data_IF_137806406825
#
_entry.id   IF_137806406825
#
_cell.length_a   1.000
_cell.length_b   1.000
_cell.length_c   1.000
_cell.angle_alpha   90.00
_cell.angle_beta   90.00
_cell.angle_gamma   90.00
#
_symmetry.space_group_name_H-M   'P 1'
#
loop_
_entity.id
_entity.type
_entity.pdbx_description
1 polymer ?
#
# COMPACT_ATOMS: atom_id res chain seq x y z
N UNK A 1 -11.80 -6.31 7.27
CA UNK A 1 -12.58 -7.62 7.34
C UNK A 1 -13.33 -7.11 8.84
N UNK A 2 -14.74 -7.91 9.25
CA UNK A 2 -15.30 -7.58 10.45
C UNK A 2 -14.70 -8.24 11.42
N UNK A 3 -13.50 -9.12 11.31
CA UNK A 3 -13.00 -9.72 12.35
C UNK A 3 -11.52 -9.26 13.06
N UNK A 4 -11.04 -8.26 11.59
CA UNK A 4 -9.81 -7.47 11.97
C UNK A 4 -10.47 -6.29 13.15
N UNK A 5 -8.90 -6.13 13.75
CA UNK A 5 -8.84 -4.89 15.17
C UNK A 5 -8.73 -4.13 14.39
N UNK A 6 -9.35 -3.09 14.85
CA UNK A 6 -9.42 -1.60 14.67
C UNK A 6 -9.47 -0.62 15.75
N UNK A 7 -9.91 -1.63 16.96
CA UNK A 7 -9.80 -0.49 17.91
C UNK A 7 -8.78 0.38 18.50
N UNK A 8 -7.88 -0.30 18.40
CA UNK A 8 -6.44 0.41 18.46
C UNK A 8 -6.52 2.53 17.45
N UNK A 9 -7.81 2.24 16.81
CA UNK A 9 -6.95 3.72 15.93
C UNK A 9 -7.99 4.62 17.39
N UNK A 10 -8.79 4.06 17.69
CA UNK A 10 -9.66 5.00 18.82
C UNK A 10 -9.32 5.02 20.10
N UNK A 11 -7.94 4.51 20.45
CA UNK A 11 -7.18 4.46 21.46
C UNK A 11 -6.18 5.16 21.43
N UNK A 12 -5.49 5.24 20.35
CA UNK A 12 -3.90 5.60 20.18
C UNK A 12 -3.90 6.78 18.59
N UNK A 13 -4.93 7.17 18.24
CA UNK A 13 -5.15 7.92 17.10
C UNK A 13 -6.33 8.52 17.16
N UNK A 14 -6.85 9.05 18.24
CA UNK A 14 -8.37 9.39 18.54
C UNK A 14 -8.72 10.98 17.84
N UNK A 15 -7.52 12.06 17.36
CA UNK A 15 -7.48 12.95 16.52
C UNK A 15 -7.79 12.64 15.20
N UNK A 16 -7.65 11.68 14.72
CA UNK A 16 -7.62 10.91 13.66
C UNK A 16 -8.97 10.59 12.85
N UNK A 17 -9.43 11.41 12.30
CA UNK A 17 -10.67 10.96 11.32
C UNK A 17 -10.19 9.71 10.55
N UNK A 18 -11.05 8.79 10.73
CA UNK A 18 -11.34 7.40 10.78
C UNK A 18 -12.24 6.80 9.17
N UNK A 19 -12.38 6.27 8.53
CA UNK A 19 -13.34 5.47 7.49
C UNK A 19 -12.88 4.15 7.33
N UNK A 20 -13.61 3.28 8.13
CA UNK A 20 -13.28 2.34 7.99
C UNK A 20 -14.29 1.24 7.33
N UNK A 21 -13.39 0.72 6.42
CA UNK A 21 -14.07 0.00 5.49
C UNK A 21 -14.24 -1.08 5.94
N UNK A 22 -15.87 -2.20 5.59
CA UNK A 22 -16.02 -3.39 5.88
C UNK A 22 -16.38 -4.28 4.32
N UNK A 23 -15.39 -4.76 4.19
CA UNK A 23 -15.47 -5.33 2.61
C UNK A 23 -16.36 -6.69 2.79
N UNK A 24 -16.68 -7.66 4.18
CA UNK A 24 -16.88 -8.43 3.69
C UNK A 24 -18.61 -8.24 4.53
N UNK A 25 -19.36 -7.17 4.81
CA UNK A 25 -20.26 -7.14 4.91
C UNK A 25 -20.99 -5.88 4.47
N UNK A 26 -22.11 -6.15 3.53
CA UNK A 26 -23.06 -5.85 2.48
C UNK A 26 -23.76 -4.43 3.73
N UNK A 27 -23.51 -4.96 5.26
CA UNK A 27 -24.80 -4.15 5.96
C UNK A 27 -24.10 -3.08 6.99
N UNK A 28 -22.05 -2.82 6.51
CA UNK A 28 -21.39 -2.29 7.26
C UNK A 28 -21.67 -0.92 7.05
N UNK A 29 -21.54 0.36 7.91
CA UNK A 29 -21.57 1.97 7.46
C UNK A 29 -20.91 1.86 6.42
N UNK A 30 -20.05 1.95 6.13
CA UNK A 30 -18.64 1.85 5.06
C UNK A 30 -18.32 0.44 4.24
N UNK A 31 -19.24 0.30 3.26
CA UNK A 31 -18.67 -1.01 1.94
C UNK A 31 -18.35 -0.39 0.92
N UNK A 32 -18.29 -1.65 0.12
CA UNK A 32 -17.90 -1.77 -1.27
C UNK A 32 -18.97 -1.82 -2.15
N UNK A 33 -19.08 -1.38 -3.06
CA UNK A 33 -20.01 -2.31 -4.31
C UNK A 33 -19.91 -3.70 -4.65
N UNK A 34 -18.39 -4.17 -4.63
CA UNK A 34 -18.16 -5.59 -5.36
C UNK A 34 -17.17 -5.40 -4.29
N UNK A 35 -16.76 -6.56 -3.48
CA UNK A 35 -15.61 -7.43 -2.94
C UNK A 35 -14.22 -8.06 -4.02
N UNK A 36 -13.94 -6.83 -4.55
CA UNK A 36 -12.63 -7.85 -5.91
C UNK A 36 -11.83 -6.84 -5.77
N UNK A 37 -10.77 -7.21 -6.04
CA UNK A 37 -9.31 -6.40 -5.66
C UNK A 37 -8.97 -6.05 -5.05
N UNK A 38 -9.02 -6.58 -4.19
CA UNK A 38 -8.89 -6.55 -2.57
C UNK A 38 -8.33 -5.13 -2.04
N UNK A 39 -7.66 -4.19 -1.53
CA UNK A 39 -7.71 -2.87 -0.74
C UNK A 39 -8.33 -2.16 -1.88
N UNK A 40 -7.56 -1.97 -3.55
CA UNK A 40 -7.64 -1.49 -4.54
C UNK A 40 -9.17 -0.30 -4.40
N UNK A 41 -10.44 -1.72 -4.40
CA UNK A 41 -12.03 -0.84 -4.11
C UNK A 41 -12.08 -0.29 -3.55
N UNK A 42 -11.42 -0.55 -2.04
CA UNK A 42 -11.57 0.29 -0.87
C UNK A 42 -11.14 1.49 -1.13
N UNK A 43 -10.16 1.79 -1.68
CA UNK A 43 -9.59 3.27 -2.19
C UNK A 43 -10.04 4.04 -3.20
N UNK A 44 -10.34 2.65 -4.47
CA UNK A 44 -11.41 3.64 -5.16
C UNK A 44 -12.53 4.31 -4.32
N UNK A 45 -13.00 3.45 -4.33
CA UNK A 45 -14.29 3.85 -3.45
C UNK A 45 -14.36 5.26 -2.43
N UNK A 46 -13.43 5.05 -1.65
CA UNK A 46 -13.30 6.47 -0.72
C UNK A 46 -13.47 7.54 -1.73
N UNK A 47 -12.23 7.39 -2.89
CA UNK A 47 -11.30 8.79 -3.66
C UNK A 47 -12.74 9.08 -4.43
N UNK A 48 -13.47 7.70 -4.66
CA UNK A 48 -14.87 8.09 -5.81
C UNK A 48 -15.72 9.09 -4.82
N UNK A 49 -16.36 8.41 -3.73
CA UNK A 49 -17.61 9.02 -3.08
C UNK A 49 -17.01 10.29 -2.48
N UNK A 50 -15.68 10.65 -1.84
CA UNK A 50 -14.93 11.95 -1.53
C UNK A 50 -14.76 12.75 -2.40
N UNK A 51 -14.44 12.86 -3.29
CA UNK A 51 -13.63 13.42 -4.14
C UNK A 51 -13.84 15.20 -3.77
N UNK A 52 -14.99 15.55 -4.14
CA UNK A 52 -15.19 16.99 -3.83
C UNK A 52 -15.04 17.29 -2.85
N UNK A 53 -14.49 16.46 -1.04
CA UNK A 53 -14.90 16.74 0.18
C UNK A 53 -13.55 16.08 0.76
N UNK A 54 -12.61 15.57 -0.12
CA UNK A 54 -11.34 15.14 0.11
C UNK A 54 -10.59 15.90 1.43
N UNK A 55 -9.99 15.36 2.57
CA UNK A 55 -9.30 16.36 3.58
C UNK A 55 -8.10 16.56 2.87
N UNK A 56 -7.12 17.72 2.99
CA UNK A 56 -5.75 18.01 2.31
C UNK A 56 -4.81 16.76 2.41
N UNK A 57 -4.80 15.59 3.40
CA UNK A 57 -3.98 14.71 3.72
C UNK A 57 -4.87 13.53 3.78
N UNK A 58 -4.55 12.60 2.67
CA UNK A 58 -5.45 11.42 2.76
C UNK A 58 -4.42 10.13 3.07
N UNK A 59 -4.45 9.24 4.18
CA UNK A 59 -3.71 7.95 4.86
C UNK A 59 -4.70 6.55 4.31
N UNK A 60 -4.35 6.13 3.42
CA UNK A 60 -4.88 4.30 2.84
C UNK A 60 -3.76 3.24 3.98
N UNK A 61 -4.33 2.60 4.66
CA UNK A 61 -3.52 1.54 5.36
C UNK A 61 -4.32 0.72 5.72
N UNK A 62 -4.10 -0.34 5.84
CA UNK A 62 -4.64 -1.88 6.43
C UNK A 62 -5.15 -1.79 7.36
N UNK A 63 -6.22 -2.76 8.22
CA UNK A 63 -6.88 -2.41 9.41
C UNK A 63 -6.04 -2.57 10.31
N UNK A 64 -5.32 -3.89 10.62
CA UNK A 64 -4.51 -4.25 11.88
C UNK A 64 -2.80 -3.41 12.26
N UNK A 65 -2.98 -2.79 13.64
CA UNK A 65 -1.66 -2.05 14.17
C UNK A 65 -0.39 -2.86 13.80
N UNK A 66 -0.40 -4.73 13.91
CA UNK A 66 0.73 -5.33 13.37
C UNK A 66 0.56 -5.92 12.44
N UNK A 67 1.27 -6.05 11.24
CA UNK A 67 1.17 -6.56 9.99
C UNK A 67 2.19 -6.75 9.54
N UNK A 68 2.67 -7.84 9.14
CA UNK A 68 4.30 -7.44 8.25
C UNK A 68 4.21 -6.47 7.06
N UNK A 69 2.93 -5.84 6.42
CA UNK A 69 2.92 -4.73 5.57
C UNK A 69 3.49 -3.54 6.14
N UNK A 70 3.50 -3.24 7.60
CA UNK A 70 4.13 -1.87 8.18
C UNK A 70 6.04 -2.14 8.34
N UNK A 71 6.36 -1.04 7.81
CA UNK A 71 7.86 -0.77 7.69
C UNK A 71 8.38 -0.83 9.01
N UNK A 72 8.41 -1.65 9.97
CA UNK A 72 8.56 -1.26 11.31
C UNK A 72 9.34 -2.77 12.22
N UNK A 73 10.41 -2.42 13.12
CA UNK A 73 11.05 -3.90 13.49
C UNK A 73 9.66 -5.00 14.34
N UNK A 74 9.01 -4.19 14.55
CA UNK A 74 7.82 -5.15 15.55
C UNK A 74 6.25 -5.16 14.13
N UNK A 75 6.83 -4.32 13.02
CA UNK A 75 5.62 -4.52 11.88
C UNK A 75 4.38 -3.80 12.61
N UNK A 76 4.73 -2.46 13.53
CA UNK A 76 3.60 -2.08 14.56
C UNK A 76 3.46 -0.73 13.46
N UNK A 77 2.30 -0.49 13.14
CA UNK A 77 2.08 0.66 12.01
C UNK A 77 1.91 1.72 13.31
N UNK A 78 1.67 2.26 14.51
CA UNK A 78 1.76 3.22 15.25
C UNK A 78 2.51 4.11 15.80
N UNK A 79 3.99 3.60 15.51
CA UNK A 79 4.94 4.44 15.57
C UNK A 79 5.07 5.34 13.74
N UNK A 80 4.71 4.59 13.40
CA UNK A 80 4.47 5.11 11.57
C UNK A 80 3.99 6.11 11.82
N UNK A 81 2.82 5.86 11.69
CA UNK A 81 1.59 6.78 11.58
C UNK A 81 1.73 8.24 12.59
N UNK A 82 2.30 8.02 13.86
CA UNK A 82 2.19 8.93 14.54
C UNK A 82 3.99 9.96 14.17
N UNK A 83 4.75 9.36 13.83
CA UNK A 83 5.92 10.22 13.34
C UNK A 83 5.79 10.36 11.72
N UNK A 84 4.90 10.38 11.28
CA UNK A 84 4.80 10.67 9.83
C UNK A 84 4.68 12.06 9.77
N UNK A 85 5.36 12.64 8.66
CA UNK A 85 5.83 13.62 8.65
C UNK A 85 5.16 14.19 7.29
N UNK A 86 3.91 15.09 7.36
CA UNK A 86 2.82 15.91 6.88
C UNK A 86 4.01 16.78 5.66
N UNK A 87 4.84 17.61 6.21
CA UNK A 87 5.39 18.21 5.58
C UNK A 87 5.92 18.02 4.51
N UNK A 88 6.89 16.24 4.55
CA UNK A 88 7.22 15.70 3.39
C UNK A 88 6.25 15.52 2.41
N UNK A 89 5.13 14.98 2.89
CA UNK A 89 4.14 14.82 1.75
C UNK A 89 3.20 15.94 1.56
N UNK A 90 3.31 17.40 1.77
CA UNK A 90 3.22 18.37 1.26
C UNK A 90 3.57 18.92 0.19
N UNK A 91 5.66 18.78 0.16
CA UNK A 91 6.62 19.01 -1.21
C UNK A 91 6.21 17.63 -2.12
N UNK A 92 6.00 16.16 -1.87
CA UNK A 92 6.27 15.35 -2.37
C UNK A 92 4.70 14.66 -3.28
N UNK A 93 3.36 14.84 -2.53
CA UNK A 93 2.27 15.10 -3.03
C UNK A 93 1.91 13.47 -2.78
N UNK A 94 2.79 12.36 -2.76
CA UNK A 94 2.35 11.27 -2.44
C UNK A 94 3.53 10.55 -1.89
N UNK A 95 3.52 10.04 -1.15
CA UNK A 95 4.69 9.41 -0.29
C UNK A 95 3.93 7.87 0.24
N UNK A 96 5.02 6.55 -0.24
CA UNK A 96 4.81 5.58 0.63
C UNK A 96 5.19 5.46 1.54
N UNK A 97 3.90 4.78 2.38
CA UNK A 97 4.77 4.39 4.20
C UNK A 97 5.68 3.46 4.24
N UNK A 98 6.21 2.71 3.30
CA UNK A 98 7.27 1.64 3.36
C UNK A 98 8.53 2.30 2.74
N UNK A 99 9.31 2.66 3.17
CA UNK A 99 10.85 3.24 2.71
C UNK A 99 11.61 2.12 2.40
N UNK A 100 11.49 0.99 2.63
CA UNK A 100 13.09 -0.40 2.66
C UNK A 100 12.70 -1.06 1.34
N UNK A 101 13.71 -1.30 0.82
CA UNK A 101 13.49 -1.84 -0.87
C UNK A 101 13.36 -2.94 -1.10
N UNK A 102 13.40 -3.86 -0.04
CA UNK A 102 12.93 -5.53 -0.02
C UNK A 102 12.03 -6.04 -0.64
N UNK A 103 11.12 -5.06 -0.82
CA UNK A 103 9.60 -5.82 -1.84
C UNK A 103 9.60 -4.55 -2.98
N UNK A 104 9.62 -4.77 -4.18
CA UNK A 104 8.71 -3.84 -5.42
C UNK A 104 9.89 -3.24 -6.09
N UNK A 105 10.99 -2.77 -5.49
CA UNK A 105 12.38 -1.54 -5.44
C UNK A 105 13.71 -2.67 -5.76
N UNK A 106 14.27 -1.92 -7.06
CA UNK A 106 13.87 -0.76 -7.99
C UNK A 106 13.40 -1.14 -8.88
N UNK A 107 12.71 -2.60 -9.39
CA UNK A 107 12.12 -2.87 -10.67
C UNK A 107 11.54 -4.46 -10.19
N UNK A 108 10.08 -4.17 -9.88
CA UNK A 108 9.41 -5.16 -9.56
C UNK A 108 8.87 -6.17 -10.79
N UNK A 109 8.22 -5.27 -11.82
CA UNK A 109 7.45 -5.32 -13.11
C UNK A 109 8.66 -5.12 -14.34
N UNK A 110 8.47 -5.70 -15.13
CA UNK A 110 9.22 -5.19 -16.61
C UNK A 110 8.01 -5.29 -17.51
N UNK A 111 7.04 -4.72 -17.95
CA UNK A 111 6.00 -5.16 -18.40
C UNK A 111 6.12 -5.69 -19.70
N UNK A 112 7.12 -5.81 -21.06
CA UNK A 112 7.44 -6.16 -21.65
C UNK A 112 8.32 -7.28 -21.95
N UNK A 113 9.28 -7.31 -21.04
CA UNK A 113 9.87 -8.63 -20.90
C UNK A 113 9.39 -9.90 -19.46
N UNK A 114 8.42 -9.66 -19.25
CA UNK A 114 7.86 -10.20 -18.26
C UNK A 114 6.08 -10.75 -18.92
N UNK A 115 5.84 -10.16 -19.83
CA UNK A 115 4.89 -10.51 -20.99
C UNK A 115 5.47 -12.15 -21.95
N UNK A 116 5.15 -13.02 -20.70
CA UNK A 116 5.00 -14.64 -21.07
C UNK A 116 3.90 -15.00 -20.63
N UNK A 117 3.43 -15.90 -21.22
CA UNK A 117 2.80 -17.13 -20.76
C UNK A 117 3.18 -17.67 -19.88
N UNK A 118 2.89 -17.52 -18.33
CA UNK A 118 3.34 -18.51 -17.44
C UNK A 118 3.71 -20.33 -17.91
N UNK A 119 4.35 -20.54 -17.82
CA UNK A 119 4.78 -21.80 -18.19
C UNK A 119 3.60 -23.12 -17.94
N UNK A 120 3.28 -24.19 -18.33
CA UNK A 120 2.31 -25.00 -18.07
C UNK A 120 3.00 -25.57 -16.50
N UNK A 121 2.15 -25.65 -15.22
CA UNK A 121 1.68 -25.51 -14.32
C UNK A 121 2.53 -24.10 -12.79
N UNK A 122 3.09 -23.20 -13.55
CA UNK A 122 3.25 -22.33 -12.71
C UNK A 122 2.40 -21.13 -12.49
N UNK A 123 2.57 -20.75 -11.62
CA UNK A 123 0.99 -19.84 -11.15
C UNK A 123 1.23 -18.28 -12.08
N UNK A 124 0.42 -17.73 -12.08
CA UNK A 124 0.36 -16.47 -12.65
C UNK A 124 0.41 -15.25 -11.87
N UNK A 125 1.35 -14.87 -11.99
CA UNK A 125 1.64 -13.27 -11.22
C UNK A 125 1.33 -12.21 -11.78
N UNK A 126 1.61 -11.13 -10.99
CA UNK A 126 1.04 -9.48 -11.20
C UNK A 126 1.84 -9.11 -12.92
N UNK A 127 3.17 -9.61 -13.02
CA UNK A 127 3.83 -9.21 -13.81
C UNK A 127 3.52 -9.83 -14.74
N UNK A 128 2.94 -10.81 -15.39
CA UNK A 128 2.76 -11.70 -16.52
C UNK A 128 1.15 -10.88 -17.01
N UNK A 129 0.76 -10.48 -16.39
CA UNK A 129 -0.50 -9.29 -17.15
C UNK A 129 -0.68 -8.17 -17.27
N UNK A 130 0.78 -7.44 -15.82
CA UNK A 130 0.44 -5.84 -16.21
C UNK A 130 0.98 -5.09 -17.46
N UNK A 131 1.03 -5.55 -18.21
CA UNK A 131 1.41 -4.90 -19.12
C UNK A 131 0.01 -4.65 -20.19
N UNK A 132 -1.03 -6.01 -20.21
CA UNK A 132 -2.42 -5.90 -20.74
C UNK A 132 -3.23 -4.85 -19.73
N UNK A 133 -2.67 -5.06 -18.65
CA UNK A 133 -3.88 -3.95 -17.72
C UNK A 133 -3.18 -2.52 -17.63
N UNK A 134 -1.98 -2.29 -17.89
CA UNK A 134 -1.32 -1.26 -17.65
C UNK A 134 -1.82 -0.24 -18.99
N UNK A 135 -2.15 -1.12 -20.25
CA UNK A 135 -2.78 -0.75 -21.86
C UNK A 135 -4.45 -0.05 -21.27
N UNK A 136 -4.62 -0.87 -20.53
CA UNK A 136 -6.40 -0.30 -20.48
C UNK A 136 -6.21 0.39 -19.76
N UNK A 137 -5.81 0.78 -18.26
CA UNK A 137 -5.69 1.43 -17.35
C UNK A 137 -5.32 3.16 -18.06
N UNK A 138 -4.18 3.07 -18.68
CA UNK A 138 -3.44 4.40 -19.09
C UNK A 138 -3.32 4.26 -20.61
N UNK A 139 -4.24 3.95 -21.18
CA UNK A 139 -4.15 4.01 -23.03
C UNK A 139 -3.26 5.01 -23.47
N UNK A 140 -3.25 6.74 -23.14
CA UNK A 140 -2.38 7.33 -23.56
C UNK A 140 -1.22 7.48 -22.70
N UNK A 141 -0.48 6.63 -21.98
CA UNK A 141 0.32 6.65 -21.55
C UNK A 141 1.45 5.12 -22.29
N UNK A 142 3.14 5.79 -22.82
CA UNK A 142 3.89 4.44 -23.04
C UNK A 142 3.63 3.80 -21.87
N UNK A 143 4.01 2.54 -22.03
CA UNK A 143 4.41 1.25 -21.78
C UNK A 143 5.86 1.60 -20.89
N UNK A 144 5.81 1.28 -20.22
CA UNK A 144 6.74 1.92 -19.03
C UNK A 144 8.14 0.37 -19.28
N UNK A 145 9.53 0.63 -19.44
CA UNK A 145 10.05 -0.67 -19.29
C UNK A 145 10.23 -1.42 -18.10
N UNK A 146 10.21 -0.38 -16.94
CA UNK A 146 10.28 -1.03 -15.46
C UNK A 146 9.24 -0.06 -14.50
N UNK A 147 8.55 -1.05 -13.59
CA UNK A 147 7.63 -0.61 -12.25
C UNK A 147 8.74 -1.05 -11.27
N UNK A 148 8.49 0.11 -10.04
CA UNK A 148 8.84 0.10 -9.06
C UNK A 148 8.17 0.65 -8.36
N UNK A 149 7.76 0.31 -7.13
CA UNK A 149 7.71 0.97 -5.97
C UNK A 149 7.48 -0.05 -4.86
N UNK A 150 7.78 0.49 -3.72
CA UNK A 150 8.09 -0.52 -2.44
C UNK A 150 6.30 -0.86 -2.14
N UNK A 151 6.34 -2.16 -1.93
CA UNK A 151 5.06 -3.05 -2.09
C UNK A 151 4.03 -2.58 -1.00
N UNK A 152 2.60 -3.19 -1.03
CA UNK A 152 1.75 -3.27 -0.23
C UNK A 152 0.60 -2.37 0.07
N UNK A 153 0.18 -1.62 -0.70
CA UNK A 153 -0.41 -0.47 -0.91
C UNK A 153 -0.75 0.43 0.34
N UNK A 154 0.23 1.12 1.29
CA UNK A 154 -0.48 2.31 2.33
C UNK A 154 0.33 3.17 2.16
N UNK A 155 -0.02 4.20 1.67
CA UNK A 155 0.33 5.27 1.19
C UNK A 155 0.02 6.73 1.86
N UNK A 156 0.59 7.90 1.84
CA UNK A 156 0.04 9.21 2.28
C UNK A 156 -0.28 9.93 0.63
N UNK A 157 -1.38 10.62 0.14
CA UNK A 157 -1.51 11.44 -0.48
C UNK A 157 -2.28 12.65 -0.28
N UNK A 158 -1.73 14.00 -0.59
CA UNK A 158 -2.49 15.03 -1.26
C UNK A 158 -3.89 15.02 -1.58
N UNK A 159 -4.60 15.80 -1.47
CA UNK A 159 -5.96 15.77 -1.66
C UNK A 159 -5.86 16.41 -3.42
N UNK A 160 -4.95 17.51 -3.37
CA UNK A 160 -4.34 18.04 -4.65
C UNK A 160 -3.96 17.55 -5.52
N UNK A 161 -3.05 16.45 -5.16
CA UNK A 161 -2.02 15.21 -5.68
C UNK A 161 -3.61 14.22 -6.51
N UNK A 162 -5.10 13.61 -5.44
CA UNK A 162 -5.86 13.30 -6.07
C UNK A 162 -6.64 13.48 -7.12
N UNK A 163 -6.72 15.72 -7.01
CA UNK A 163 -7.35 15.98 -7.84
C UNK A 163 -6.54 16.41 -9.39
N UNK A 164 -4.91 16.15 -9.37
CA UNK A 164 -4.59 16.02 -10.75
C UNK A 164 -5.04 15.63 -11.67
N UNK A 165 -6.22 14.25 -10.95
CA UNK A 165 -6.99 13.01 -12.02
C UNK A 165 -8.05 13.33 -11.43
N UNK A 166 -9.26 13.64 -12.63
CA UNK A 166 -10.62 13.76 -12.74
C UNK A 166 -11.33 12.70 -11.99
N UNK A 167 -12.61 13.03 -11.09
CA UNK A 167 -13.49 11.97 -10.91
C UNK A 167 -13.34 10.41 -12.00
N UNK A 168 -14.13 11.17 -13.13
CA UNK A 168 -14.29 9.85 -14.00
C UNK A 168 -13.06 8.73 -14.17
N UNK A 169 -12.20 9.08 -14.13
CA UNK A 169 -11.03 8.16 -14.34
C UNK A 169 -10.80 7.35 -13.41
N UNK A 170 -10.98 7.65 -11.90
CA UNK A 170 -11.08 6.77 -10.80
C UNK A 170 -12.35 5.66 -10.81
N UNK A 171 -13.38 6.36 -11.42
CA UNK A 171 -14.64 5.77 -11.67
C UNK A 171 -14.10 4.46 -12.67
N UNK A 172 -12.99 5.16 -13.76
CA UNK A 172 -12.91 4.01 -14.92
C UNK A 172 -12.10 3.25 -14.15
N UNK A 173 -11.27 3.52 -13.62
CA UNK A 173 -10.24 2.48 -12.76
C UNK A 173 -10.85 1.23 -11.71
N UNK A 174 -12.19 2.12 -11.17
CA UNK A 174 -13.04 0.97 -9.98
C UNK A 174 -13.85 0.00 -11.49
N UNK A 175 -14.36 0.22 -12.29
CA UNK A 175 -15.51 -0.19 -13.53
C UNK A 175 -14.00 -1.27 -13.87
N UNK A 176 -12.86 -1.19 -14.53
CA UNK A 176 -11.95 -2.30 -14.95
C UNK A 176 -11.40 -2.88 -13.52
N UNK A 177 -11.91 -2.97 -12.48
CA UNK A 177 -11.69 -3.64 -11.28
C UNK A 177 -12.88 -4.49 -11.62
N UNK A 178 -13.51 -3.71 -11.32
CA UNK A 178 -15.27 -4.96 -11.47
C UNK A 178 -15.63 -5.61 -12.63
N UNK A 179 -15.18 -5.44 -14.13
CA UNK A 179 -15.41 -5.77 -15.05
C UNK A 179 -14.19 -6.65 -15.36
N UNK A 180 -12.93 -6.75 -14.69
CA UNK A 180 -11.90 -7.63 -15.28
C UNK A 180 -12.33 -9.16 -14.91
N UNK A 181 -11.16 -9.82 -16.10
CA UNK A 181 -11.60 -11.45 -16.09
C UNK A 181 -10.57 -11.99 -14.49
N UNK A 182 -9.41 -11.01 -14.26
CA UNK A 182 -8.78 -11.57 -13.45
C UNK A 182 -8.95 -11.54 -12.33
N UNK A 183 -8.63 -12.70 -11.50
CA UNK A 183 -8.69 -12.70 -10.03
C UNK A 183 -8.52 -11.41 -9.21
N UNK A 184 -8.84 -11.27 -8.25
CA UNK A 184 -8.66 -10.71 -7.15
C UNK A 184 -7.20 -10.22 -6.35
N UNK A 185 -6.72 -11.56 -6.59
CA UNK A 185 -5.00 -11.12 -6.18
C UNK A 185 -4.29 -10.20 -7.47
N UNK A 186 -4.17 -10.60 -8.64
CA UNK A 186 -3.86 -10.26 -9.45
C UNK A 186 -4.47 -9.04 -10.06
N UNK A 187 -5.48 -8.77 -9.93
CA UNK A 187 -5.59 -7.37 -10.36
C UNK A 187 -5.78 -6.34 -9.47
N UNK A 188 -5.73 -6.58 -7.88
CA UNK A 188 -5.21 -5.65 -6.66
C UNK A 188 -3.38 -5.41 -6.83
N UNK A 189 -2.92 -6.62 -7.12
CA UNK A 189 -2.04 -6.29 -7.38
C UNK A 189 -1.07 -5.82 -8.69
N UNK A 190 -1.90 -5.23 -9.40
CA UNK A 190 -1.66 -4.48 -10.42
C UNK A 190 -1.77 -3.34 -10.21
N UNK A 191 -3.36 -2.65 -9.30
CA UNK A 191 -3.46 -1.47 -9.18
C UNK A 191 -2.15 -1.11 -7.73
N UNK A 192 -2.02 -2.07 -7.06
CA UNK A 192 -0.80 -1.87 -5.94
C UNK A 192 0.53 -1.08 -6.46
N UNK A 193 0.76 -1.94 -7.70
CA UNK A 193 2.08 -1.42 -8.26
C UNK A 193 1.60 -0.40 -9.38
N UNK A 194 0.31 0.84 -9.20
CA UNK A 194 0.01 1.65 -10.37
C UNK A 194 -0.40 2.53 -9.39
N UNK A 195 -0.14 2.72 -8.10
CA UNK A 195 -0.45 4.07 -7.44
C UNK A 195 0.18 5.24 -7.35
N UNK A 196 1.14 4.33 -7.45
CA UNK A 196 2.29 6.07 -7.57
C UNK A 196 2.07 6.47 -9.22
N UNK A 197 1.90 5.74 -10.22
CA UNK A 197 1.69 6.24 -11.31
C UNK A 197 0.22 7.31 -11.47
N UNK A 198 -0.80 6.10 -11.11
CA UNK A 198 -2.07 7.25 -10.41
C UNK A 198 -2.21 8.61 -10.19
N UNK A 199 -1.20 8.82 -8.60
CA UNK A 199 -0.75 9.89 -8.17
C UNK A 199 0.37 10.99 -8.97
N UNK A 200 0.45 10.76 -10.37
CA UNK A 200 1.70 11.42 -10.90
C UNK A 200 2.91 11.33 -11.01
N UNK A 201 3.35 9.92 -10.13
CA UNK A 201 5.10 9.49 -10.22
C UNK A 201 5.38 8.88 -11.30
N UNK A 202 6.74 8.89 -11.67
CA UNK A 202 7.67 8.04 -12.48
C UNK A 202 7.05 6.63 -12.33
N UNK A 203 7.13 5.78 -13.37
CA UNK A 203 6.97 4.33 -13.41
C UNK A 203 7.46 3.39 -12.45
N UNK A 204 9.16 4.04 -12.03
CA UNK A 204 9.95 3.46 -10.94
C UNK A 204 10.12 4.75 -10.06
N UNK A 205 9.58 4.82 -8.70
CA UNK A 205 9.16 5.49 -7.82
C UNK A 205 9.84 4.67 -6.29
N UNK A 206 11.06 4.77 -6.31
CA UNK A 206 11.98 4.23 -5.28
C UNK A 206 13.00 4.95 -4.95
N UNK A 207 12.86 5.97 -3.88
CA UNK A 207 13.75 6.42 -3.71
C UNK A 207 14.45 6.34 -2.22
N UNK A 208 16.06 6.80 -2.20
CA UNK A 208 16.92 6.28 -1.44
C UNK A 208 16.10 5.94 0.30
N UNK A 209 16.27 4.50 0.85
CA UNK A 209 15.48 4.36 2.05
C UNK A 209 15.64 5.33 2.78
N UNK A 210 17.30 5.76 3.14
CA UNK A 210 17.53 6.30 4.35
C UNK A 210 16.88 8.06 4.13
N UNK A 211 17.29 8.11 2.94
CA UNK A 211 16.65 9.61 2.74
C UNK A 211 14.82 9.33 3.20
N UNK A 212 14.21 8.43 2.64
CA UNK A 212 12.57 8.10 2.64
C UNK A 212 12.31 8.09 4.32
N UNK A 213 13.22 7.04 4.89
CA UNK A 213 13.07 7.27 6.58
C UNK A 213 13.81 8.34 7.15
N UNK A 214 14.23 9.41 6.79
CA UNK A 214 14.43 10.67 7.17
C UNK A 214 13.77 12.06 7.11
N UNK A 215 12.62 11.60 6.04
CA UNK A 215 11.62 12.89 5.57
C UNK A 215 10.61 12.40 5.76
N UNK A 216 10.04 10.90 5.85
CA UNK A 216 9.01 10.66 6.25
C UNK A 216 8.72 10.59 7.41
N UNK A 217 9.50 10.01 8.59
CA UNK A 217 9.93 9.68 9.89
C UNK A 217 10.52 10.30 10.63
N UNK A 218 11.75 11.07 10.36
CA UNK A 218 12.61 11.68 10.71
C UNK A 218 13.78 10.91 11.08
N UNK A 219 13.98 9.64 10.98
CA UNK A 219 15.02 8.74 11.26
C UNK A 219 16.11 8.87 10.17
N UNK A 220 16.67 10.19 10.84
CA UNK A 220 17.93 10.62 9.53
C UNK A 220 19.17 9.29 9.59
N UNK A 221 19.02 9.23 10.68
CA UNK A 221 20.67 8.68 11.05
C UNK A 221 20.92 7.05 10.61
N UNK A 222 19.84 6.50 10.38
CA UNK A 222 19.67 5.26 9.75
C UNK A 222 20.58 5.03 8.46
N UNK A 223 21.88 3.70 8.68
CA UNK A 223 22.54 3.22 7.85
C UNK A 223 21.75 1.80 7.20
N UNK A 224 21.58 2.03 5.50
CA UNK A 224 20.93 1.55 4.77
C UNK A 224 22.18 0.90 3.91
N UNK A 225 21.40 -0.50 3.41
CA UNK A 225 22.33 -0.83 2.42
C UNK A 225 21.18 -0.81 1.31
N UNK A 226 21.10 -1.57 0.22
CA UNK A 226 20.42 -1.65 -0.75
C UNK A 226 19.30 -2.54 -0.95
N UNK A 227 18.96 -2.95 -0.11
CA UNK A 227 17.81 -4.27 0.38
C UNK A 227 17.43 -4.17 2.32
N UNK A 228 18.03 -3.17 3.19
CA UNK A 228 17.86 -2.84 4.48
C UNK A 228 17.94 -1.92 4.61
N UNK A 229 17.41 -1.59 5.96
CA UNK A 229 18.07 -0.60 6.84
C UNK A 229 18.32 -0.78 8.34
N UNK A 230 20.05 -0.51 8.89
CA UNK A 230 19.72 -1.21 10.15
C UNK A 230 18.72 -1.28 11.17
N UNK A 231 18.29 -1.83 12.08
CA UNK A 231 17.25 -1.70 13.42
C UNK A 231 16.25 -1.34 12.97
N UNK A 232 15.36 -1.39 11.58
CA UNK A 232 14.27 -1.45 10.62
C UNK A 232 14.30 -2.74 10.59
N UNK A 233 12.77 -2.79 9.47
CA UNK A 233 11.85 -3.96 8.94
C UNK A 233 12.81 -4.67 8.47
N UNK A 234 12.82 -6.03 8.77
CA UNK A 234 12.93 -7.12 8.05
C UNK A 234 11.60 -8.32 7.42
N UNK A 235 11.67 -9.09 6.06
CA UNK A 235 11.14 -9.54 5.82
C UNK A 235 10.88 -10.54 6.67
N UNK A 236 9.70 -11.07 6.99
CA UNK A 236 9.26 -11.99 7.91
C UNK A 236 9.13 -13.54 7.50
N UNK A 237 9.31 -14.17 7.68
CA UNK A 237 9.59 -15.60 6.76
C UNK A 237 8.20 -16.07 7.19
N UNK A 238 6.56 -15.47 7.26
CA UNK A 238 5.13 -15.70 7.16
C UNK A 238 4.90 -14.53 6.67
N UNK A 239 3.78 -14.19 5.96
CA UNK A 239 2.92 -13.34 5.77
C UNK A 239 2.01 -12.99 7.05
N UNK A 240 1.42 -14.27 7.76
CA UNK A 240 0.68 -13.93 8.82
C UNK A 240 1.66 -14.29 9.92
N UNK A 241 1.73 -13.37 11.16
CA UNK A 241 2.30 -13.17 12.28
C UNK A 241 1.69 -13.62 13.17
N UNK A 242 2.48 -14.61 14.39
CA UNK A 242 2.37 -15.59 15.14
C UNK A 242 0.99 -15.05 16.26
N UNK A 243 -0.07 -16.32 16.87
CA UNK A 243 -0.53 -15.94 17.50
C UNK A 243 -0.03 -15.10 18.79
N UNK A 244 -0.48 -14.14 19.17
CA UNK A 244 0.41 -13.61 20.65
C UNK A 244 1.69 -12.48 20.18
N UNK A 245 1.69 -12.45 18.76
CA UNK A 245 2.58 -11.04 18.78
C UNK A 245 2.03 -9.72 19.12
N UNK A 246 2.50 -8.60 19.49
CA UNK A 246 4.19 -8.50 19.65
C UNK A 246 5.09 -9.20 21.35
N UNK A 247 4.28 -9.42 21.48
CA UNK A 247 4.79 -10.56 22.77
C UNK A 247 5.53 -11.63 22.71
N UNK A 248 4.93 -12.47 21.30
CA UNK A 248 5.64 -13.75 21.15
C UNK A 248 6.08 -13.78 19.42
N UNK A 249 7.16 -14.56 18.99
CA UNK A 249 7.89 -14.19 18.25
C UNK A 249 6.96 -15.81 17.36
N UNK A 250 7.80 -16.30 16.49
CA UNK A 250 6.88 -17.39 15.84
C UNK A 250 7.21 -18.81 15.99
N UNK A 251 8.17 -18.88 16.96
CA UNK A 251 8.92 -20.26 17.97
C UNK A 251 8.04 -20.06 19.48
N UNK A 252 7.60 -19.25 19.37
CA UNK A 252 6.24 -18.63 21.33
C UNK A 252 7.36 -18.29 21.93
N UNK A 253 8.98 -17.98 21.56
CA UNK A 253 9.85 -17.14 22.42
C UNK A 253 8.95 -15.85 22.53
N UNK A 254 9.63 -14.90 23.86
CA UNK A 254 9.03 -14.28 24.71
C UNK A 254 9.86 -13.05 23.91
N UNK A 255 9.44 -11.99 23.25
CA UNK A 255 10.21 -11.32 22.30
C UNK A 255 10.61 -9.99 23.45
N UNK A 256 10.42 -9.98 24.60
CA UNK A 256 10.30 -8.70 25.75
C UNK A 256 9.54 -7.54 25.26
N UNK A 257 8.89 -7.54 24.60
CA UNK A 257 7.99 -6.52 23.96
C UNK A 257 7.58 -5.30 25.00
N UNK A 258 7.66 -4.23 25.04
CA UNK A 258 7.48 -2.98 26.05
C UNK A 258 7.09 -2.20 25.21
N UNK A 259 6.39 -2.19 24.37
CA UNK A 259 5.57 -1.31 23.82
C UNK A 259 4.16 -0.87 24.21
N UNK A 260 3.46 -0.15 23.82
CA UNK A 260 1.83 -0.04 24.50
C UNK A 260 1.36 -0.96 23.69
N UNK A 261 0.19 -1.70 24.67
CA UNK A 261 -0.45 -3.04 24.51
C UNK A 261 -1.40 -2.97 22.96
#
# INVERSE_FOLDING_TARGET
>A
MKHENVSWLDEYLPEWKKNIYVVDDNKAKLTVPMNKGREAMVFLTYIIDRYDSLPGNVVFHHAERFQWHNDNPDYDALPLLQNFRFDNLKKVGYANLRCVWVLGCPAEIRPVKDEAPAKEGEPIHARHVYKAAFQELFPSLEIPEEVGVTCCSQFAVRRETIHLRPRAEYVRFREWLIVSALGDDLSGRVLEYSWHIIFGKPAVNCPNAADCYCQNYGMCDLKCEADKCEGQYTLPPFSTLPKGWPQLGWKGENRGWKGQP
#
